data_IF_201397598150
#
_entry.id   IF_201397598150
#
_cell.length_a   1.000
_cell.length_b   1.000
_cell.length_c   1.000
_cell.angle_alpha   90.00
_cell.angle_beta   90.00
_cell.angle_gamma   90.00
#
_symmetry.space_group_name_H-M   'P 1'
#
loop_
_entity.id
_entity.type
_entity.pdbx_description
1 polymer ?
#
# COMPACT_ATOMS: atom_id res chain seq x y z
N UNK A 1 -11.39 -5.02 0.60
CA UNK A 1 -11.48 -5.65 1.70
C UNK A 1 -12.96 -6.72 1.64
N UNK A 2 -14.01 -6.41 1.52
CA UNK A 2 -15.35 -6.64 1.23
C UNK A 2 -15.52 -7.69 0.10
N UNK A 3 -14.75 -7.18 -0.97
CA UNK A 3 -14.50 -8.06 -2.03
C UNK A 3 -14.16 -8.99 -2.14
N UNK A 4 -12.53 -8.80 -1.34
CA UNK A 4 -11.65 -10.06 -1.27
C UNK A 4 -12.44 -11.21 -0.40
N UNK A 5 -12.93 -11.18 0.73
CA UNK A 5 -12.98 -11.74 1.83
C UNK A 5 -14.66 -12.83 1.04
N UNK A 6 -15.48 -12.40 0.26
CA UNK A 6 -16.34 -13.01 -0.61
C UNK A 6 -15.62 -13.69 -1.60
N UNK A 7 -14.76 -13.24 -2.34
CA UNK A 7 -14.10 -13.87 -3.70
C UNK A 7 -13.60 -15.39 -2.97
N UNK A 8 -12.84 -15.33 -1.88
CA UNK A 8 -11.86 -16.39 -1.22
C UNK A 8 -13.39 -17.30 -0.63
N UNK A 9 -14.19 -16.69 0.17
CA UNK A 9 -14.88 -17.68 0.52
C UNK A 9 -15.62 -18.44 -0.13
N UNK A 10 -16.35 -17.79 -1.66
CA UNK A 10 -16.59 -18.78 -2.62
C UNK A 10 -15.60 -19.54 -3.65
N UNK A 11 -14.86 -18.97 -3.00
CA UNK A 11 -13.24 -20.34 -4.02
C UNK A 11 -13.70 -21.33 -3.14
N UNK A 12 -13.71 -21.21 -2.02
CA UNK A 12 -13.70 -22.42 -1.09
C UNK A 12 -15.27 -23.09 -0.58
N UNK A 13 -16.02 -22.32 -0.83
CA UNK A 13 -17.37 -23.41 -0.93
C UNK A 13 -17.78 -24.10 -2.12
N UNK A 14 -17.03 -23.36 -3.61
CA UNK A 14 -17.21 -24.27 -4.41
C UNK A 14 -15.84 -24.78 -4.76
N UNK A 15 -15.14 -25.52 -4.37
CA UNK A 15 -14.35 -26.59 -4.12
C UNK A 15 -15.01 -27.77 -4.81
N UNK A 16 -16.26 -28.13 -5.00
CA UNK A 16 -17.11 -29.57 -5.87
C UNK A 16 -16.52 -29.03 -7.10
N UNK A 17 -16.51 -27.66 -7.52
CA UNK A 17 -16.62 -27.51 -9.22
C UNK A 17 -15.66 -26.77 -9.37
N UNK A 18 -13.92 -27.72 -9.74
CA UNK A 18 -12.87 -27.07 -10.11
C UNK A 18 -12.63 -25.69 -11.30
N UNK A 19 -14.07 -25.80 -12.01
CA UNK A 19 -13.55 -24.94 -13.05
C UNK A 19 -13.96 -23.23 -12.08
N UNK A 20 -15.25 -23.66 -11.24
CA UNK A 20 -15.83 -22.27 -11.13
C UNK A 20 -14.95 -21.67 -9.70
N UNK A 21 -13.85 -22.91 -8.61
CA UNK A 21 -12.83 -22.56 -8.15
C UNK A 21 -11.84 -22.05 -8.27
N UNK A 22 -11.51 -22.44 -9.81
CA UNK A 22 -10.43 -21.60 -10.55
C UNK A 22 -10.90 -20.13 -10.96
N UNK A 23 -11.97 -19.97 -11.37
CA UNK A 23 -11.95 -18.40 -11.24
C UNK A 23 -12.14 -17.88 -10.25
N UNK A 24 -12.64 -18.10 -9.09
CA UNK A 24 -12.75 -16.96 -8.36
C UNK A 24 -11.47 -17.05 -7.61
N UNK A 25 -10.95 -18.15 -7.90
CA UNK A 25 -9.37 -17.94 -7.25
C UNK A 25 -8.46 -17.01 -8.66
N UNK A 26 -8.53 -17.10 -9.51
CA UNK A 26 -7.97 -15.86 -10.63
C UNK A 26 -8.47 -14.63 -10.08
N UNK A 27 -10.12 -14.15 -9.40
CA UNK A 27 -10.22 -12.82 -9.65
C UNK A 27 -9.51 -12.81 -8.05
N UNK A 28 -9.55 -13.49 -6.79
CA UNK A 28 -8.92 -12.98 -5.99
C UNK A 28 -7.55 -12.55 -6.07
N UNK A 29 -6.33 -13.28 -7.23
CA UNK A 29 -5.05 -13.09 -6.99
C UNK A 29 -5.32 -11.53 -8.16
N UNK A 30 -5.66 -11.54 -8.78
CA UNK A 30 -6.28 -10.13 -9.49
C UNK A 30 -6.44 -9.17 -9.20
N UNK A 31 -7.50 -8.89 -7.90
CA UNK A 31 -8.11 -8.21 -6.44
C UNK A 31 -6.41 -8.04 -5.90
N UNK A 32 -5.54 -9.13 -5.62
CA UNK A 32 -4.76 -8.81 -4.70
C UNK A 32 -3.16 -8.10 -5.64
N UNK A 33 -3.26 -8.67 -6.70
CA UNK A 33 -2.09 -7.99 -7.42
C UNK A 33 -2.50 -6.93 -8.01
N UNK A 34 -3.54 -6.05 -8.04
CA UNK A 34 -4.05 -4.66 -8.35
C UNK A 34 -3.61 -4.14 -7.04
N UNK A 35 -4.30 -4.18 -6.16
CA UNK A 35 -3.74 -3.77 -4.51
C UNK A 35 -2.50 -3.44 -4.46
N UNK A 36 -1.59 -4.64 -4.80
CA UNK A 36 -0.25 -4.23 -4.76
C UNK A 36 0.20 -3.25 -5.43
N UNK A 37 0.21 -3.40 -6.54
CA UNK A 37 0.34 -2.96 -7.67
C UNK A 37 0.14 -1.18 -7.21
N UNK A 38 -0.92 -0.76 -6.77
CA UNK A 38 -1.34 0.42 -6.23
C UNK A 38 -0.36 0.87 -4.90
N UNK A 39 -0.31 0.22 -4.14
CA UNK A 39 0.62 0.32 -2.76
C UNK A 39 2.15 0.53 -3.38
N UNK A 40 2.93 -0.15 -3.94
CA UNK A 40 4.14 -0.33 -4.28
C UNK A 40 4.54 0.99 -4.04
N UNK A 41 4.18 2.06 -5.25
CA UNK A 41 4.90 3.15 -6.32
C UNK A 41 4.11 3.99 -4.98
N UNK A 42 3.50 4.34 -4.06
CA UNK A 42 2.71 4.80 -2.83
C UNK A 42 3.78 4.65 -2.19
N UNK A 43 4.26 3.53 -1.25
CA UNK A 43 5.42 3.00 -0.53
C UNK A 43 7.17 3.40 -1.51
N UNK A 44 7.32 3.40 -2.14
CA UNK A 44 8.71 3.63 -2.92
C UNK A 44 8.92 5.41 -2.84
N UNK A 45 7.65 6.21 -3.42
CA UNK A 45 7.67 7.44 -3.23
C UNK A 45 8.17 8.22 -1.72
N UNK A 46 6.88 7.64 -0.65
CA UNK A 46 7.16 7.73 0.47
C UNK A 46 8.93 7.29 0.92
N UNK A 47 9.59 6.57 0.41
CA UNK A 47 10.73 5.90 1.16
C UNK A 47 11.82 6.89 0.25
N UNK A 48 11.62 7.37 -0.91
CA UNK A 48 12.20 8.22 -1.52
C UNK A 48 12.23 9.52 -0.67
N UNK A 49 11.09 10.18 -0.85
CA UNK A 49 11.29 11.62 0.34
C UNK A 49 12.25 11.44 1.69
N UNK A 50 11.58 10.38 2.44
CA UNK A 50 13.02 10.20 3.76
C UNK A 50 13.95 10.28 2.98
N UNK A 51 14.69 9.69 1.89
CA UNK A 51 16.30 9.42 1.59
C UNK A 51 16.60 10.60 1.30
N UNK A 52 15.54 11.49 0.74
CA UNK A 52 16.05 13.13 0.37
C UNK A 52 16.38 13.54 1.45
N UNK A 53 15.20 13.57 2.80
CA UNK A 53 15.24 14.13 3.39
C UNK A 53 16.65 13.92 4.64
N UNK A 54 17.18 12.48 4.61
CA UNK A 54 18.34 12.07 5.25
C UNK A 54 19.58 12.92 4.52
N UNK A 55 19.48 12.85 3.09
CA UNK A 55 20.67 13.13 2.74
C UNK A 55 21.00 14.80 2.85
N UNK A 56 19.89 15.76 2.33
CA UNK A 56 19.59 17.07 2.76
C UNK A 56 19.81 17.03 4.16
N UNK A 57 19.80 16.93 5.37
CA UNK A 57 19.87 16.82 6.69
C UNK A 57 21.88 16.60 6.83
N UNK A 58 21.59 15.44 6.13
CA UNK A 58 23.43 14.90 6.45
C UNK A 58 24.37 15.60 5.63
N UNK A 59 23.81 16.79 4.71
CA UNK A 59 24.66 17.34 4.15
C UNK A 59 25.30 18.34 4.94
N UNK A 60 26.51 19.38 4.15
CA UNK A 60 26.82 20.73 4.78
C UNK A 60 26.03 21.79 4.14
N UNK A 61 24.91 21.62 3.51
CA UNK A 61 23.99 22.47 3.29
C UNK A 61 24.25 23.86 3.37
N UNK A 62 24.11 24.53 5.06
CA UNK A 62 24.69 25.63 5.44
C UNK A 62 25.65 26.29 5.05
N UNK A 63 26.89 25.61 4.13
CA UNK A 63 28.16 25.98 4.01
C UNK A 63 27.82 26.96 2.19
N UNK A 64 26.56 26.19 1.51
CA UNK A 64 26.55 26.65 0.40
C UNK A 64 25.82 28.40 0.07
N UNK A 65 25.70 28.06 -1.15
CA UNK A 65 25.63 29.51 -1.44
C UNK A 65 24.17 30.01 -0.77
N UNK A 66 23.50 31.52 -0.58
CA UNK A 66 22.67 32.00 -0.08
C UNK A 66 21.60 31.70 -1.39
N UNK A 67 21.13 31.39 -2.68
CA UNK A 67 20.41 31.02 -3.22
C UNK A 67 19.76 29.51 -3.33
N UNK A 68 21.59 28.48 -2.85
CA UNK A 68 21.09 26.88 -3.24
C UNK A 68 20.44 27.07 -1.56
N UNK A 69 20.85 27.68 -0.78
CA UNK A 69 20.33 27.11 0.77
C UNK A 69 18.88 27.47 0.94
N UNK A 70 18.31 28.79 -0.02
CA UNK A 70 16.41 28.86 0.06
C UNK A 70 16.34 27.82 -0.36
N UNK A 71 16.91 27.31 -2.01
CA UNK A 71 15.63 26.22 -2.56
C UNK A 71 15.68 25.47 -1.91
N UNK A 72 16.98 24.82 -1.14
CA UNK A 72 17.24 23.34 -0.03
C UNK A 72 16.47 23.62 1.22
N UNK A 73 15.84 24.90 2.06
CA UNK A 73 15.16 25.09 2.83
C UNK A 73 13.51 24.39 2.30
N UNK A 74 13.01 25.16 1.08
CA UNK A 74 12.22 24.66 0.57
C UNK A 74 11.77 23.61 0.12
N UNK A 75 12.69 22.80 -0.55
CA UNK A 75 12.74 21.05 -0.52
C UNK A 75 12.56 20.50 0.90
N UNK A 76 13.50 21.10 1.61
CA UNK A 76 13.30 20.01 3.24
C UNK A 76 11.99 20.27 3.75
N UNK A 77 11.66 21.52 3.42
CA UNK A 77 10.18 22.06 4.33
C UNK A 77 8.80 21.50 3.48
N UNK A 78 9.39 20.22 2.00
CA UNK A 78 8.22 19.65 1.51
C UNK A 78 8.29 18.06 1.99
N UNK A 79 9.56 17.98 2.38
CA UNK A 79 10.30 16.78 2.61
C UNK A 79 9.73 16.38 3.85
N UNK A 80 9.88 17.34 4.92
CA UNK A 80 9.26 16.82 5.91
C UNK A 80 7.42 16.14 5.93
N UNK A 81 6.91 16.67 5.45
CA UNK A 81 5.56 16.07 5.04
C UNK A 81 5.79 14.86 4.26
N UNK A 82 6.06 13.74 4.35
CA UNK A 82 6.02 12.38 3.61
C UNK A 82 4.99 12.31 2.40
N UNK A 83 5.38 11.91 0.84
CA UNK A 83 4.21 12.37 0.00
C UNK A 83 3.24 10.87 0.07
N UNK A 84 2.46 10.98 1.05
CA UNK A 84 1.61 9.76 0.57
C UNK A 84 0.34 10.30 -0.18
N UNK A 85 0.59 9.14 -0.60
CA UNK A 85 -1.00 8.87 -1.60
C UNK A 85 -1.86 8.43 -1.19
N UNK A 86 -2.71 8.97 -1.06
CA UNK A 86 -3.97 8.41 0.08
C UNK A 86 -5.44 8.27 -0.94
N UNK A 87 -6.01 7.35 -1.33
CA UNK A 87 -6.59 6.99 -1.95
C UNK A 87 -8.01 7.96 -1.31
N UNK A 88 -9.04 8.92 -2.03
CA UNK A 88 -9.83 9.09 -1.17
C UNK A 88 -9.62 10.37 -0.06
N UNK A 89 -8.15 10.41 0.75
CA UNK A 89 -8.05 10.84 2.10
C UNK A 89 -8.21 9.86 2.77
N UNK A 90 -8.91 8.98 2.44
CA UNK A 90 -8.94 7.85 3.87
C UNK A 90 -8.18 7.05 3.82
N UNK A 91 -7.89 6.43 2.73
CA UNK A 91 -6.61 5.53 2.40
C UNK A 91 -5.50 5.63 2.59
N UNK A 92 -4.15 5.17 3.01
CA UNK A 92 -2.90 5.75 2.68
C UNK A 92 -2.64 4.64 1.88
N UNK A 93 -2.24 4.83 0.96
CA UNK A 93 -1.25 3.89 0.20
C UNK A 93 0.00 3.05 0.22
N UNK A 94 0.05 2.25 1.25
CA UNK A 94 1.46 1.54 1.76
C UNK A 94 1.51 0.46 1.83
N UNK A 95 2.32 -0.67 1.86
CA UNK A 95 2.31 -2.00 1.86
C UNK A 95 1.40 -2.26 3.35
N UNK A 96 2.39 -1.25 4.48
CA UNK A 96 1.63 -1.68 5.77
C UNK A 96 -0.12 -1.65 5.86
N UNK A 97 -0.73 -1.08 5.14
CA UNK A 97 -2.20 -0.85 5.21
C UNK A 97 -2.24 -2.32 3.83
N UNK A 98 -1.92 -2.25 2.89
CA UNK A 98 -1.97 -3.88 2.27
C UNK A 98 -1.76 -4.94 2.64
N UNK A 99 -1.01 -5.04 3.62
CA UNK A 99 -0.55 -6.50 4.81
C UNK A 99 -2.16 -6.25 5.73
N UNK A 100 -2.41 -5.38 6.57
CA UNK A 100 -3.73 -4.92 6.82
C UNK A 100 -4.76 -5.56 6.62
N UNK A 101 -4.89 -5.28 5.33
CA UNK A 101 -6.39 -5.54 4.21
C UNK A 101 -6.16 -6.99 4.27
N UNK A 102 -5.03 -7.28 3.88
CA UNK A 102 -4.88 -8.87 3.56
C UNK A 102 -5.44 -9.86 4.61
N UNK A 103 -4.60 -9.07 6.13
CA UNK A 103 -4.80 -9.86 7.01
C UNK A 103 -6.44 -9.90 7.38
N UNK A 104 -6.79 -9.10 7.54
CA UNK A 104 -8.72 -8.49 7.90
C UNK A 104 -9.35 -9.39 6.70
N UNK A 105 -8.99 -9.17 5.82
CA UNK A 105 -10.03 -10.68 4.96
C UNK A 105 -9.56 -12.13 5.02
N UNK A 106 -8.30 -12.16 5.37
CA UNK A 106 -8.05 -13.79 5.92
C UNK A 106 -8.80 -13.64 6.99
N UNK A 107 -9.18 -12.91 8.07
CA UNK A 107 -9.49 -13.21 9.75
C UNK A 107 -10.98 -13.04 8.78
N UNK A 108 -11.86 -12.41 8.32
CA UNK A 108 -13.41 -12.91 8.15
C UNK A 108 -13.30 -13.93 6.90
N UNK A 109 -13.11 -13.97 6.48
CA UNK A 109 -12.46 -15.57 5.69
C UNK A 109 -13.09 -16.49 6.74
N UNK A 110 -11.77 -17.11 7.73
CA UNK A 110 -11.51 -17.38 8.83
C UNK A 110 -13.24 -17.97 9.69
N UNK A 111 -13.77 -16.67 10.09
CA UNK A 111 -14.86 -16.44 10.85
C UNK A 111 -16.32 -16.84 10.37
N UNK A 112 -16.09 -16.78 8.48
CA UNK A 112 -17.45 -17.11 7.64
C UNK A 112 -16.84 -18.29 7.71
N UNK A 113 -15.93 -19.09 7.23
CA UNK A 113 -15.69 -20.59 7.29
C UNK A 113 -16.28 -21.16 8.79
N UNK A 114 -16.07 -20.78 9.92
CA UNK A 114 -16.33 -21.36 10.94
C UNK A 114 -17.68 -21.32 11.34
N UNK A 115 -18.27 -20.11 10.96
CA UNK A 115 -19.95 -20.53 10.67
C UNK A 115 -20.69 -21.23 9.96
N UNK A 116 -19.83 -21.92 8.98
CA UNK A 116 -20.74 -22.70 8.12
C UNK A 116 -20.67 -24.18 8.04
#
# INVERSE_FOLDING_TARGET
MVGLTFTIFQAVVKLGDLNVALRYASFTICLLSVLYLESWPGQQLSDYTNKIFSYITGGRWYQSSLRVRRIINIMLLRSYVPIKITAGKLYTLNLANFSAVARTSFSYFTVLCSMQ
#
